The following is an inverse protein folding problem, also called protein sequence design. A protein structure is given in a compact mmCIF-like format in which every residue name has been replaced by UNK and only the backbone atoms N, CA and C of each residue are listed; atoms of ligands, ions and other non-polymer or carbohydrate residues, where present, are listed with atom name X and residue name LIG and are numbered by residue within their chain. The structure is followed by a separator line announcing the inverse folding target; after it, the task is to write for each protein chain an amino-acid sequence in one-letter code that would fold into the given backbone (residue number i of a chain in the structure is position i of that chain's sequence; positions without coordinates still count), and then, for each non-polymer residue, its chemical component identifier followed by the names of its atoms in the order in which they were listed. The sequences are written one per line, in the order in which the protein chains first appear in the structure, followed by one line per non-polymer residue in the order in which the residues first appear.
data_IF_829742434832
#
_entry.id   IF_829742434832
#
_cell.length_a   1.000
_cell.length_b   1.000
_cell.length_c   1.000
_cell.angle_alpha   90.00
_cell.angle_beta   90.00
_cell.angle_gamma   90.00
#
_symmetry.space_group_name_H-M   'P 1'
#
loop_
_entity.id
_entity.type
_entity.pdbx_description
1 polymer ?
#
# COMPACT_ATOMS: atom_id res chain seq x y z
N UNK A 1 6.89 3.72 14.53
CA UNK A 1 7.65 4.61 15.47
C UNK A 1 8.47 5.00 14.36
N UNK A 2 8.73 6.30 13.63
CA UNK A 2 9.46 6.96 12.52
C UNK A 2 11.04 6.66 12.80
N UNK A 3 11.26 6.98 14.27
CA UNK A 3 12.68 6.93 14.44
C UNK A 3 13.16 5.71 14.85
N UNK A 4 12.48 4.14 14.61
CA UNK A 4 12.87 3.20 14.59
C UNK A 4 13.02 2.95 12.99
N UNK A 5 12.38 3.30 11.84
CA UNK A 5 12.37 3.39 10.67
C UNK A 5 13.21 3.96 10.07
N UNK A 6 13.97 4.96 10.40
CA UNK A 6 14.81 6.04 9.75
C UNK A 6 16.36 5.18 10.55
N UNK A 7 16.29 5.06 11.54
CA UNK A 7 17.55 3.90 12.28
C UNK A 7 17.79 2.62 11.23
N UNK A 8 16.43 2.40 10.58
CA UNK A 8 16.59 0.73 9.92
C UNK A 8 16.83 0.94 8.35
N UNK A 9 16.29 1.79 7.88
CA UNK A 9 16.50 2.66 6.81
C UNK A 9 18.18 2.95 6.61
N UNK A 10 18.59 3.44 7.46
CA UNK A 10 20.45 4.08 7.40
C UNK A 10 21.21 2.30 7.48
N UNK A 11 20.11 1.42 8.11
CA UNK A 11 20.86 0.32 8.09
C UNK A 11 20.58 -1.01 7.41
N UNK A 12 19.80 -0.67 6.05
CA UNK A 12 19.36 -1.13 5.56
C UNK A 12 20.47 -2.33 4.22
N UNK A 13 21.21 -3.60 4.24
CA UNK A 13 22.23 -3.62 3.31
C UNK A 13 21.45 -4.19 2.29
N UNK A 14 20.23 -4.75 1.87
CA UNK A 14 19.59 -4.69 0.75
C UNK A 14 18.68 -4.11 -0.11
N UNK A 15 18.86 -4.12 -1.06
CA UNK A 15 17.29 -3.29 -1.78
C UNK A 15 16.00 -3.29 -1.26
N UNK A 16 15.97 -4.64 -1.09
CA UNK A 16 14.61 -5.20 -0.61
C UNK A 16 14.08 -4.40 0.79
N UNK A 17 15.31 -4.60 1.91
CA UNK A 17 14.35 -3.80 3.04
C UNK A 17 15.09 -2.40 2.60
N UNK A 18 15.66 -1.46 1.93
CA UNK A 18 15.53 -0.37 1.69
C UNK A 18 14.23 -0.08 1.13
N UNK A 19 13.67 -0.69 0.18
CA UNK A 19 12.33 -0.25 -0.53
C UNK A 19 11.20 -0.47 0.85
N UNK A 20 11.38 -1.47 0.93
CA UNK A 20 9.79 -1.54 2.13
C UNK A 20 9.98 -0.15 3.18
N UNK A 21 11.45 -0.47 3.70
CA UNK A 21 11.69 1.10 4.71
C UNK A 21 11.29 2.13 4.59
N UNK A 22 11.34 2.89 3.06
CA UNK A 22 11.08 3.87 2.64
C UNK A 22 9.67 4.06 2.40
N UNK A 23 8.99 2.67 1.63
CA UNK A 23 7.35 2.85 1.82
C UNK A 23 7.00 2.96 3.33
N UNK A 24 7.06 2.13 4.13
CA UNK A 24 6.33 2.50 5.22
C UNK A 24 7.05 3.80 5.76
N UNK A 25 8.24 4.33 6.08
CA UNK A 25 7.98 5.37 6.52
C UNK A 25 7.75 6.98 5.82
N UNK A 26 7.71 6.60 4.32
CA UNK A 26 7.04 8.10 4.17
C UNK A 26 5.45 8.18 4.44
N UNK A 27 4.21 7.15 4.68
CA UNK A 27 3.40 7.67 4.59
C UNK A 27 3.38 8.38 6.26
N UNK A 28 4.19 8.20 7.35
CA UNK A 28 4.86 8.65 8.68
C UNK A 28 5.21 9.95 8.66
N UNK A 29 5.53 10.65 7.73
CA UNK A 29 6.47 11.23 7.86
C UNK A 29 6.62 12.43 6.69
N UNK A 30 5.73 11.84 5.40
CA UNK A 30 5.53 13.15 4.35
C UNK A 30 6.89 13.76 3.83
N UNK A 31 7.85 12.78 4.07
CA UNK A 31 9.08 13.36 3.66
C UNK A 31 9.78 12.91 2.40
N UNK A 32 9.97 13.63 1.66
CA UNK A 32 10.05 13.31 0.13
C UNK A 32 11.51 13.26 -0.14
N UNK A 33 12.27 13.41 0.72
CA UNK A 33 13.91 13.12 0.64
C UNK A 33 13.55 11.45 0.52
N UNK A 34 12.89 10.90 1.36
CA UNK A 34 12.32 9.71 1.07
C UNK A 34 12.13 8.56 0.00
N UNK A 35 11.80 9.54 -1.11
CA UNK A 35 11.32 9.53 -2.08
C UNK A 35 12.73 9.66 -3.66
N UNK A 36 13.89 10.31 -2.93
CA UNK A 36 14.71 10.87 -3.72
C UNK A 36 15.57 9.42 -3.98
N UNK A 37 16.38 9.24 -5.34
CA UNK A 37 16.85 8.29 -6.04
C UNK A 37 16.23 6.91 -5.86
N UNK A 38 15.23 6.91 -6.18
CA UNK A 38 14.24 5.54 -6.67
C UNK A 38 14.65 5.41 -7.79
N UNK A 39 15.09 3.69 -7.87
CA UNK A 39 15.20 3.31 -9.44
C UNK A 39 14.38 3.15 -10.18
N UNK A 40 14.46 3.60 -11.47
CA UNK A 40 13.41 3.48 -12.87
C UNK A 40 12.74 2.14 -12.69
N UNK A 41 13.56 1.44 -12.67
CA UNK A 41 13.07 -0.44 -12.91
C UNK A 41 14.49 -1.29 -11.79
N UNK A 42 13.69 -2.38 -12.31
CA UNK A 42 14.57 -3.69 -11.67
C UNK A 42 15.12 -4.61 -12.18
N UNK A 43 16.60 -5.20 -12.09
CA UNK A 43 16.61 -6.42 -13.22
C UNK A 43 16.39 -7.25 -12.73
N UNK A 44 16.38 -7.90 -11.22
CA UNK A 44 16.19 -9.26 -10.62
C UNK A 44 15.57 -8.92 -9.14
N UNK A 45 14.49 -8.09 -9.52
CA UNK A 45 13.23 -8.15 -8.49
C UNK A 45 12.68 -8.75 -8.07
N UNK A 46 12.01 -9.89 -6.91
CA UNK A 46 10.84 -10.08 -6.20
C UNK A 46 9.57 -9.25 -6.25
N UNK A 47 9.11 -10.19 -6.67
CA UNK A 47 6.85 -9.61 -7.20
C UNK A 47 6.84 -8.23 -5.77
N UNK A 48 7.57 -8.63 -4.46
CA UNK A 48 7.38 -7.75 -3.02
C UNK A 48 8.37 -6.47 -3.91
N UNK A 49 9.64 -6.52 -4.10
CA UNK A 49 10.57 -5.51 -4.67
C UNK A 49 9.75 -4.48 -6.03
N UNK A 50 9.07 -4.90 -6.99
CA UNK A 50 8.49 -4.81 -7.52
C UNK A 50 7.48 -3.50 -7.34
N UNK A 51 6.51 -4.25 -6.37
CA UNK A 51 5.30 -3.99 -5.88
C UNK A 51 5.36 -2.69 -4.63
N UNK A 52 6.33 -2.35 -4.30
CA UNK A 52 7.61 -1.76 -3.59
C UNK A 52 7.80 -0.46 -3.98
N UNK A 53 8.49 -0.63 -5.30
CA UNK A 53 9.16 -0.06 -5.74
C UNK A 53 7.86 1.11 -6.62
N UNK A 54 7.09 0.61 -7.22
CA UNK A 54 5.28 0.64 -7.55
C UNK A 54 4.95 1.66 -6.60
N UNK A 55 4.86 1.65 -5.16
CA UNK A 55 4.11 2.38 -4.27
C UNK A 55 4.70 3.51 -3.52
N UNK A 56 6.07 3.15 -4.06
CA UNK A 56 6.92 4.80 -4.04
C UNK A 56 6.92 5.49 -5.07
N UNK A 57 7.26 4.77 -5.97
CA UNK A 57 6.48 5.67 -7.80
C UNK A 57 5.01 6.64 -7.79
N UNK A 58 4.33 5.58 -6.87
CA UNK A 58 3.08 6.22 -6.55
C UNK A 58 3.22 7.70 -5.86
N UNK A 59 3.50 7.33 -4.88
CA UNK A 59 3.51 8.69 -3.46
C UNK A 59 4.32 9.49 -4.08
N UNK A 60 5.71 9.46 -5.31
CA UNK A 60 6.29 10.21 -5.77
C UNK A 60 5.36 11.26 -6.89
N UNK A 61 4.13 10.51 -7.37
CA UNK A 61 3.43 10.75 -8.54
C UNK A 61 2.21 11.84 -7.98
N UNK A 62 2.15 11.67 -6.52
CA UNK A 62 1.19 12.55 -5.57
C UNK A 62 1.95 13.83 -5.15
N UNK A 63 3.15 13.97 -5.01
CA UNK A 63 3.50 15.00 -4.72
C UNK A 63 4.10 15.81 -5.78
N UNK A 64 4.19 15.18 -7.15
CA UNK A 64 4.87 15.66 -8.35
C UNK A 64 3.80 17.19 -8.80
N UNK A 65 4.16 17.89 -9.35
CA UNK A 65 3.49 18.54 -10.27
C UNK A 65 2.48 18.05 -11.29
N UNK A 66 1.80 18.59 -12.37
CA UNK A 66 0.85 17.63 -13.31
C UNK A 66 1.54 16.72 -14.08
N UNK A 67 2.37 17.46 -14.92
CA UNK A 67 3.09 17.17 -16.06
C UNK A 67 4.16 15.91 -15.58
N UNK A 68 4.93 15.93 -14.46
CA UNK A 68 5.77 15.27 -13.42
C UNK A 68 4.74 13.52 -12.93
N UNK A 69 3.49 13.96 -12.40
CA UNK A 69 2.55 12.74 -12.12
C UNK A 69 2.15 11.92 -12.98
N UNK A 70 2.38 12.56 -14.48
CA UNK A 70 1.78 11.39 -15.42
C UNK A 70 2.87 10.35 -16.06
N UNK A 71 4.50 10.79 -15.98
CA UNK A 71 5.77 10.17 -16.03
C UNK A 71 5.45 9.04 -14.63
N UNK A 72 5.54 9.79 -13.52
CA UNK A 72 5.37 8.69 -12.45
C UNK A 72 4.29 8.04 -12.15
N UNK A 73 3.23 8.01 -12.52
CA UNK A 73 2.04 7.46 -12.50
C UNK A 73 2.63 5.95 -13.32
N UNK A 74 2.67 6.40 -14.65
CA UNK A 74 2.60 5.54 -16.03
C UNK A 74 3.91 4.56 -15.24
N UNK A 75 4.92 4.86 -14.79
CA UNK A 75 6.33 3.69 -14.09
C UNK A 75 5.56 3.38 -12.98
N UNK A 76 4.73 4.04 -11.95
CA UNK A 76 4.50 3.16 -11.05
C UNK A 76 3.91 1.92 -11.83
N UNK A 77 2.55 2.50 -12.43
CA UNK A 77 1.67 0.79 -13.50
C UNK A 77 2.70 -0.24 -13.82
N UNK A 78 3.51 0.48 -14.49
CA UNK A 78 4.42 -0.97 -14.83
C UNK A 78 4.77 -1.77 -14.39
N UNK A 79 5.55 -1.06 -13.12
CA UNK A 79 6.35 -1.87 -12.39
C UNK A 79 5.26 -3.15 -11.63
N UNK A 80 3.98 -2.63 -11.14
CA UNK A 80 2.88 -3.03 -10.82
C UNK A 80 2.74 -4.37 -11.85
N UNK A 81 2.31 -4.13 -12.83
CA UNK A 81 1.92 -5.58 -13.58
C UNK A 81 3.14 -5.92 -13.76
N UNK A 82 4.77 -5.73 -13.21
CA UNK A 82 5.54 -6.01 -13.50
C UNK A 82 5.91 -7.20 -12.22
N UNK A 83 5.22 -7.12 -10.83
CA UNK A 83 5.22 -7.51 -10.05
C UNK A 83 3.76 -8.62 -10.37
N UNK A 84 2.75 -8.56 -10.82
CA UNK A 84 1.55 -9.02 -10.89
C UNK A 84 2.03 -10.23 -11.78
N UNK A 85 2.92 -10.29 -12.68
CA UNK A 85 3.22 -10.85 -13.47
C UNK A 85 3.90 -12.03 -13.12
N UNK A 86 4.49 -12.04 -12.05
CA UNK A 86 5.67 -12.78 -11.37
C UNK A 86 4.84 -13.63 -10.12
N UNK A 87 3.54 -12.58 -9.33
CA UNK A 87 3.10 -13.37 -8.22
C UNK A 87 1.67 -12.30 -8.11
N UNK A 88 0.73 -12.85 -8.64
CA UNK A 88 -0.40 -11.74 -8.37
C UNK A 88 -1.01 -12.07 -7.33
N UNK A 89 -1.01 -12.91 -6.10
CA UNK A 89 -1.25 -13.05 -4.58
C UNK A 89 -0.30 -12.71 -3.82
N UNK A 90 0.93 -12.64 -4.18
CA UNK A 90 1.96 -11.95 -3.53
C UNK A 90 1.53 -10.58 -2.36
N UNK A 91 1.81 -11.16 -0.59
CA UNK A 91 1.29 -9.77 0.00
C UNK A 91 1.31 -8.55 -0.56
N UNK A 92 2.64 -7.95 -0.71
CA UNK A 92 2.32 -6.49 -1.51
C UNK A 92 1.83 -6.46 -2.49
N UNK A 93 1.73 -7.33 -3.44
CA UNK A 93 1.30 -6.49 -4.71
C UNK A 93 -0.31 -7.01 -4.55
N UNK A 94 -1.19 -7.46 -3.40
CA UNK A 94 -2.59 -7.10 -3.32
C UNK A 94 -2.41 -5.67 -2.47
N UNK A 95 -1.73 -5.73 -1.64
CA UNK A 95 -1.45 -4.47 -0.89
C UNK A 95 -1.65 -3.38 -1.92
N UNK A 96 -0.23 -2.76 -2.61
CA UNK A 96 0.14 -1.89 -3.35
C UNK A 96 -1.36 -1.79 -4.50
N UNK A 97 -1.45 -2.72 -5.42
CA UNK A 97 -2.76 -2.84 -6.48
C UNK A 97 -3.52 -2.63 -6.02
N UNK A 98 -4.54 -3.06 -4.06
CA UNK A 98 -5.56 -2.52 -3.58
C UNK A 98 -5.72 -0.91 -3.13
N UNK A 99 -4.41 -0.37 -2.72
CA UNK A 99 -4.06 1.04 -2.58
C UNK A 99 -4.11 2.04 -4.10
N UNK A 100 -3.34 1.66 -5.35
CA UNK A 100 -3.93 1.63 -6.34
C UNK A 100 -4.77 2.17 -7.16
N UNK A 101 -5.64 1.03 -6.85
CA UNK A 101 -7.71 0.68 -7.37
C UNK A 101 -8.06 1.75 -6.43
N UNK A 102 -7.75 2.35 -5.04
CA UNK A 102 -8.46 3.36 -4.68
C UNK A 102 -8.54 4.82 -4.71
N UNK A 103 -6.98 5.33 -5.13
CA UNK A 103 -6.43 6.77 -5.38
C UNK A 103 -6.36 6.46 -6.95
N UNK A 104 -6.26 6.11 -7.46
CA UNK A 104 -5.88 6.49 -9.06
C UNK A 104 -7.23 7.72 -9.43
N UNK A 105 -7.19 8.06 -10.39
CA UNK A 105 -7.93 8.80 -10.90
C UNK A 105 -8.94 8.07 -11.35
N UNK A 106 -10.79 7.74 -11.42
CA UNK A 106 -11.91 6.98 -12.18
C UNK A 106 -11.40 7.06 -13.34
N UNK A 107 -11.11 8.08 -14.57
CA UNK A 107 -10.16 8.06 -15.70
C UNK A 107 -9.31 6.52 -16.17
N UNK A 108 -8.35 6.38 -15.18
CA UNK A 108 -7.55 5.42 -14.96
C UNK A 108 -8.10 4.53 -14.44
N UNK A 109 -9.01 3.81 -13.87
CA UNK A 109 -9.65 2.82 -13.48
C UNK A 109 -10.12 2.96 -11.76
N UNK A 110 -9.82 3.84 -11.64
CA UNK A 110 -10.77 3.89 -10.26
C UNK A 110 -11.26 2.29 -9.67
N UNK A 111 -11.10 1.70 -8.76
CA UNK A 111 -11.98 0.54 -8.55
C UNK A 111 -12.51 0.19 -6.96
N UNK A 112 -13.08 0.96 -6.28
CA UNK A 112 -12.69 0.38 -4.74
C UNK A 112 -13.15 -1.16 -4.29
N UNK A 113 -14.29 -1.42 -5.61
CA UNK A 113 -15.34 -2.76 -5.05
C UNK A 113 -14.24 -3.70 -5.73
N UNK A 114 -13.19 -3.77 -6.45
CA UNK A 114 -11.80 -4.41 -6.47
C UNK A 114 -11.11 -4.60 -5.83
N UNK A 115 -10.84 -3.41 -5.22
CA UNK A 115 -9.60 -2.66 -4.00
C UNK A 115 -10.13 -3.82 -2.45
N UNK A 116 -11.56 -3.79 -1.90
CA UNK A 116 -11.84 -4.52 -1.06
C UNK A 116 -11.40 -5.79 -1.36
N UNK A 117 -11.66 -6.24 -2.41
CA UNK A 117 -11.32 -7.65 -2.91
C UNK A 117 -9.99 -7.95 -2.94
N UNK A 118 -9.11 -6.96 -3.34
CA UNK A 118 -7.49 -6.90 -3.10
C UNK A 118 -7.04 -7.50 -1.59
N UNK A 119 -8.01 -6.70 -0.77
CA UNK A 119 -7.88 -6.44 0.67
C UNK A 119 -8.02 -7.75 1.17
N UNK A 120 -9.51 -7.77 0.80
CA UNK A 120 -9.37 -9.51 1.63
C UNK A 120 -9.49 -10.70 1.41
N UNK A 121 -8.45 -10.64 -0.13
CA UNK A 121 -7.59 -11.59 -0.66
C UNK A 121 -6.45 -12.07 0.32
N UNK A 122 -5.64 -10.51 0.75
CA UNK A 122 -4.31 -10.55 1.73
C UNK A 122 -4.75 -10.53 2.90
N UNK A 123 -5.65 -10.39 3.19
CA UNK A 123 -6.05 -10.79 4.71
C UNK A 123 -6.18 -12.46 4.95
N UNK A 124 -6.81 -13.09 3.83
CA UNK A 124 -6.79 -14.81 4.13
C UNK A 124 -5.11 -15.14 3.75
N UNK A 125 -4.32 -14.39 3.23
CA UNK A 125 -3.29 -14.92 2.55
C UNK A 125 -2.29 -15.01 4.07
N UNK A 126 -2.52 -13.53 4.55
CA UNK A 126 -1.75 -13.55 6.33
C UNK A 126 -2.28 -14.25 7.18
N UNK A 127 -3.49 -14.58 6.83
CA UNK A 127 -3.64 -15.86 8.01
C UNK A 127 -3.61 -17.83 7.39
N UNK A 128 -3.36 -17.80 6.08
CA UNK A 128 -2.63 -18.81 5.84
C UNK A 128 -0.98 -19.42 5.90
N UNK A 129 -0.51 -18.76 5.69
CA UNK A 129 1.23 -18.54 5.66
C UNK A 129 1.71 -17.73 6.39
N UNK A 130 1.44 -16.53 7.23
CA UNK A 130 1.90 -15.16 7.65
C UNK A 130 2.80 -14.50 6.49
N UNK A 131 3.01 -13.02 7.27
CA UNK A 131 3.43 -12.37 6.26
C UNK A 131 4.36 -11.15 7.35
N UNK A 132 5.73 -11.24 7.05
CA UNK A 132 6.59 -9.79 7.37
C UNK A 132 6.19 -8.99 7.03
N UNK A 133 6.31 -7.92 7.21
CA UNK A 133 5.99 -6.71 7.33
C UNK A 133 4.57 -6.34 7.39
N UNK A 134 3.47 -6.69 6.84
CA UNK A 134 2.14 -6.46 6.40
C UNK A 134 1.24 -7.32 8.07
N UNK A 135 0.46 -6.42 8.47
CA UNK A 135 -0.56 -7.12 9.37
C UNK A 135 -1.53 -7.27 8.99
N UNK A 136 -2.41 -8.36 9.74
CA UNK A 136 -4.09 -8.70 9.25
C UNK A 136 -4.44 -7.47 9.49
N UNK A 137 -4.76 -6.83 10.63
CA UNK A 137 -5.54 -5.39 10.49
C UNK A 137 -5.17 -4.40 9.57
N UNK A 138 -4.41 -4.81 9.29
CA UNK A 138 -3.49 -3.43 8.22
C UNK A 138 -4.84 -3.81 6.98
N UNK A 139 -4.49 -4.74 6.27
CA UNK A 139 -5.28 -5.07 5.26
C UNK A 139 -6.90 -4.93 5.50
N UNK A 140 -7.24 -5.27 6.49
CA UNK A 140 -8.65 -4.92 7.37
C UNK A 140 -8.78 -3.49 7.27
N UNK A 141 -8.31 -3.16 7.93
CA UNK A 141 -8.52 -1.21 7.31
C UNK A 141 -8.30 -0.70 6.35
N UNK A 142 -7.59 -1.37 5.46
CA UNK A 142 -7.98 -0.71 4.11
C UNK A 142 -8.80 -1.28 3.05
N UNK A 143 -9.26 -2.69 3.88
CA UNK A 143 -10.72 -3.00 3.40
C UNK A 143 -12.12 -2.17 4.04
N UNK A 144 -11.77 -1.96 5.11
CA UNK A 144 -12.81 -0.66 5.45
C UNK A 144 -13.39 0.45 4.67
N UNK A 145 -11.87 0.95 4.60
CA UNK A 145 -11.81 1.93 3.17
C UNK A 145 -12.65 2.00 1.96
N UNK A 146 -12.33 0.73 1.54
CA UNK A 146 -12.62 0.48 0.46
C UNK A 146 -13.97 0.23 0.14
N UNK A 147 -14.44 -0.93 1.30
CA UNK A 147 -15.88 -1.03 1.20
C UNK A 147 -16.98 0.77 1.51
N UNK A 148 -16.15 1.61 1.90
CA UNK A 148 -17.10 2.60 2.19
C UNK A 148 -17.03 3.56 0.80
N UNK A 149 -15.81 3.61 0.08
CA UNK A 149 -15.80 4.36 -1.09
C UNK A 149 -16.42 3.44 -1.98
N UNK A 150 -17.00 2.41 -1.79
CA UNK A 150 -17.37 1.54 -3.33
C UNK A 150 -18.86 1.63 -2.78
N UNK A 151 -19.17 2.53 -1.41
CA UNK A 151 -20.92 2.58 -1.14
C UNK A 151 -21.17 1.45 -0.50
N UNK A 152 -20.64 0.49 0.34
CA UNK A 152 -21.30 -0.97 0.76
C UNK A 152 -20.92 -0.23 2.45
N UNK A 153 -21.49 0.54 2.97
CA UNK A 153 -21.49 1.26 4.11
C UNK A 153 -22.13 0.36 5.04
N UNK A 154 -23.04 -0.77 5.05
CA UNK A 154 -23.24 -1.99 5.98
C UNK A 154 -22.41 -2.47 6.26
N UNK A 155 -21.53 -3.25 4.91
CA UNK A 155 -20.49 -3.91 4.80
C UNK A 155 -19.25 -3.68 5.67
N UNK A 156 -18.70 -2.36 5.31
CA UNK A 156 -17.75 -1.53 5.67
C UNK A 156 -17.95 -1.30 7.30
N UNK A 157 -19.17 -1.19 8.12
CA UNK A 157 -19.97 -1.09 9.19
C UNK A 157 -19.32 -2.30 10.25
N UNK A 158 -20.29 -3.08 9.41
CA UNK A 158 -19.96 -4.44 9.93
C UNK A 158 -18.60 -5.13 10.10
N UNK A 159 -17.47 -4.58 9.07
CA UNK A 159 -16.07 -5.24 9.63
C UNK A 159 -15.53 -3.94 10.40
N UNK A 160 -15.79 -3.07 10.44
CA UNK A 160 -15.08 -1.93 11.63
C UNK A 160 -15.87 -1.88 12.48
N UNK A 161 -17.02 -2.94 13.07
CA UNK A 161 -17.42 -3.06 14.39
C UNK A 161 -17.16 -4.41 15.01
N UNK A 162 -16.38 -5.18 13.88
CA UNK A 162 -15.39 -6.55 14.45
C UNK A 162 -14.05 -6.28 14.97
N UNK A 163 -13.31 -5.02 13.64
CA UNK A 163 -12.66 -5.02 14.00
C UNK A 163 -11.90 -4.02 15.51
N UNK A 164 -12.95 -3.43 15.84
CA UNK A 164 -12.93 -2.09 17.19
C UNK A 164 -13.36 -3.06 18.62
N UNK A 165 -13.53 -4.45 18.40
CA UNK A 165 -13.31 -5.34 19.12
C UNK A 165 -12.39 -6.49 19.84
N UNK A 166 -11.33 -5.74 18.75
CA UNK A 166 -10.02 -6.41 18.79
C UNK A 166 -8.89 -5.40 19.80
N UNK A 167 -8.21 -5.94 20.28
CA UNK A 167 -6.82 -5.26 20.62
C UNK A 167 -5.89 -4.75 19.50
N UNK A 168 -6.76 -3.14 18.90
CA UNK A 168 -5.71 -2.79 17.76
C UNK A 168 -4.88 -1.95 18.44
N UNK A 169 -3.43 -1.99 17.22
CA UNK A 169 -2.79 -0.74 17.78
C UNK A 169 -3.25 0.55 17.85
N UNK A 170 -3.15 1.51 18.27
CA UNK A 170 -3.39 2.69 18.21
C UNK A 170 -3.89 3.41 16.76
N UNK A 171 -2.72 3.73 15.97
CA UNK A 171 -2.54 3.96 14.32
C UNK A 171 -4.04 3.41 13.61
N UNK A 172 -4.16 1.72 13.93
CA UNK A 172 -4.91 0.91 13.09
C UNK A 172 -6.48 1.43 13.54
N UNK A 173 -6.67 2.05 15.47
CA UNK A 173 -8.04 2.43 15.56
C UNK A 173 -8.14 4.29 14.69
N UNK A 174 -6.98 4.19 15.07
CA UNK A 174 -6.77 6.26 14.24
C UNK A 174 -7.62 6.05 12.99
N UNK A 175 -7.23 5.05 11.76
CA UNK A 175 -7.49 5.11 10.67
C UNK A 175 -9.64 4.73 10.57
N UNK A 176 -9.30 3.78 11.49
CA UNK A 176 -11.20 3.55 11.56
C UNK A 176 -11.96 4.46 12.16
N UNK A 177 -11.64 5.43 12.73
CA UNK A 177 -12.31 6.34 13.06
C UNK A 177 -12.19 7.63 12.64
N UNK A 178 -11.23 8.01 11.86
CA UNK A 178 -11.03 9.39 10.84
C UNK A 178 -9.77 8.68 9.81
N UNK A 179 -10.83 7.67 8.68
CA UNK A 179 -10.15 7.53 7.49
C UNK A 179 -9.32 8.80 6.55
N UNK A 180 -8.15 8.47 5.76
CA UNK A 180 -8.46 9.49 4.97
C UNK A 180 -9.03 9.53 3.82
N UNK A 181 -9.09 10.77 3.13
CA UNK A 181 -9.81 11.45 1.99
C UNK A 181 -9.39 10.52 0.67
N UNK A 182 -10.29 9.92 0.06
CA UNK A 182 -10.06 8.65 -1.20
C UNK A 182 -10.46 9.58 -2.62
#
# INVERSE_FOLDING_TARGET
NAEKLRALFDRASSQSDSLLVRYRLYPLTEDEAVLDDLPSSLQNGTPRDYALLSGLWAYRAGEASFFSAVGYGRRSMNLLEEAKAKDPDAPFVLLVEGQSLLFRPAIAGKDPEAAAQRFARLANRIDEEGTAGISRAEAQVWRCLALEEAGRASKAQALRDRMLKQDLAPLYQQFLESPPDV
#
